data_IF_426494898121
#
_entry.id   IF_426494898121
#
_cell.length_a   1.000
_cell.length_b   1.000
_cell.length_c   1.000
_cell.angle_alpha   90.00
_cell.angle_beta   90.00
_cell.angle_gamma   90.00
#
_symmetry.space_group_name_H-M   'P 1'
#
loop_
_entity.id
_entity.type
_entity.pdbx_description
1 polymer ?
#
# COMPACT_ATOMS: atom_id res chain seq x y z
N UNK A 1 -0.14 -10.53 14.43
CA UNK A 1 -0.98 -10.03 15.72
C UNK A 1 -2.43 -9.09 15.24
N UNK A 2 -3.64 -9.85 15.13
CA UNK A 2 -4.56 -9.34 14.47
C UNK A 2 -4.47 -8.03 15.28
N UNK A 3 -4.83 -8.03 16.70
CA UNK A 3 -5.37 -6.86 17.40
C UNK A 3 -4.61 -5.60 17.30
N UNK A 4 -3.49 -5.54 16.15
CA UNK A 4 -2.60 -4.18 15.87
C UNK A 4 -3.47 -3.69 14.52
N UNK A 5 -4.52 -4.68 13.74
CA UNK A 5 -4.86 -4.06 12.52
C UNK A 5 -6.44 -3.12 12.47
N UNK A 6 -6.41 -2.51 11.99
CA UNK A 6 -7.90 -2.14 11.63
C UNK A 6 -8.85 -2.84 10.93
N UNK A 7 -10.25 -2.29 10.55
CA UNK A 7 -11.15 -2.51 9.73
C UNK A 7 -10.87 -3.28 8.52
N UNK A 8 -10.19 -2.44 8.09
CA UNK A 8 -9.51 -2.86 6.81
C UNK A 8 -8.48 -3.85 6.38
N UNK A 9 -8.09 -4.25 7.45
CA UNK A 9 -6.74 -5.17 7.90
C UNK A 9 -5.23 -4.47 7.45
N UNK A 10 -5.59 -3.14 7.68
CA UNK A 10 -4.16 -2.04 7.78
C UNK A 10 -3.68 -2.39 9.09
N UNK A 11 -2.12 -2.05 9.38
CA UNK A 11 -1.95 -2.32 10.53
C UNK A 11 -1.89 -0.65 10.98
N UNK A 12 -2.49 -0.35 12.52
CA UNK A 12 -3.19 0.89 12.82
C UNK A 12 -2.04 1.74 13.38
N UNK A 13 -0.93 1.43 14.16
CA UNK A 13 0.06 2.39 14.12
C UNK A 13 0.96 2.71 13.12
N UNK A 14 1.09 2.31 12.09
CA UNK A 14 1.37 3.13 10.51
C UNK A 14 0.76 3.54 10.20
N UNK A 15 -0.61 3.66 9.94
CA UNK A 15 -2.06 4.40 9.63
C UNK A 15 -1.82 5.67 10.57
N UNK A 16 -1.60 5.59 11.87
CA UNK A 16 -1.35 6.74 12.40
C UNK A 16 0.02 7.70 12.27
N UNK A 17 0.98 7.10 11.79
CA UNK A 17 2.33 7.72 11.66
C UNK A 17 2.12 8.41 10.72
N UNK A 18 1.82 7.97 9.36
CA UNK A 18 1.19 8.26 7.90
C UNK A 18 0.49 9.49 8.08
N UNK A 19 -0.63 9.45 8.73
CA UNK A 19 -1.81 10.57 9.03
C UNK A 19 -0.80 11.84 9.63
N UNK A 20 -0.15 11.51 10.56
CA UNK A 20 0.99 12.94 11.15
C UNK A 20 1.92 13.09 10.07
N UNK A 21 2.67 12.24 9.80
CA UNK A 21 3.65 12.88 8.75
C UNK A 21 2.70 13.63 7.71
N UNK A 22 1.58 13.28 7.53
CA UNK A 22 1.25 13.81 5.94
C UNK A 22 0.18 14.94 6.45
N UNK A 23 -0.01 15.49 7.64
CA UNK A 23 -0.63 16.59 8.12
C UNK A 23 0.54 17.95 7.96
N UNK A 24 1.83 16.96 8.66
CA UNK A 24 2.70 18.23 8.40
C UNK A 24 3.35 18.94 7.12
N UNK A 25 3.66 17.41 6.35
CA UNK A 25 4.01 17.53 4.93
C UNK A 25 3.43 18.49 4.21
N UNK A 26 1.84 18.16 4.61
CA UNK A 26 1.06 19.64 3.71
C UNK A 26 1.29 21.09 4.28
N UNK A 27 1.37 21.13 5.60
CA UNK A 27 1.38 22.03 5.86
C UNK A 27 3.05 23.03 5.74
N UNK A 28 3.51 22.53 5.43
CA UNK A 28 5.30 22.43 4.73
C UNK A 28 5.38 22.93 3.28
N UNK A 29 4.26 21.89 2.47
CA UNK A 29 4.24 22.57 1.02
C UNK A 29 3.21 23.74 0.76
N UNK A 30 2.32 24.37 1.68
CA UNK A 30 2.09 25.39 1.60
C UNK A 30 2.69 26.29 2.17
N UNK A 31 3.96 25.99 3.20
CA UNK A 31 4.63 27.57 3.64
C UNK A 31 5.66 27.00 2.30
N UNK A 32 6.33 26.45 1.61
CA UNK A 32 7.16 26.73 0.80
C UNK A 32 6.23 27.48 -0.52
N UNK A 33 4.99 27.15 -0.84
CA UNK A 33 4.62 27.83 -1.83
C UNK A 33 4.32 29.29 -1.41
N UNK A 34 4.05 29.85 -0.19
CA UNK A 34 4.25 31.07 -0.04
C UNK A 34 5.42 31.77 0.07
N UNK A 35 6.58 31.20 0.22
CA UNK A 35 8.14 31.68 -0.04
C UNK A 35 8.59 31.41 -1.40
N UNK A 36 8.06 30.58 -2.25
CA UNK A 36 8.35 30.42 -3.67
C UNK A 36 7.32 31.11 -4.83
N UNK A 37 6.59 31.63 -4.33
CA UNK A 37 5.87 32.35 -5.76
C UNK A 37 5.93 32.34 -7.16
N UNK A 38 7.59 32.26 -7.33
CA UNK A 38 7.40 31.51 -8.68
C UNK A 38 7.56 30.25 -9.10
N UNK A 39 7.17 29.61 -7.88
CA UNK A 39 7.45 27.82 -7.80
C UNK A 39 6.09 27.25 -7.80
N UNK A 40 5.75 26.12 -8.91
CA UNK A 40 4.46 25.97 -8.35
C UNK A 40 4.83 24.18 -7.41
N UNK A 41 4.46 24.39 -6.12
CA UNK A 41 4.20 23.26 -5.24
C UNK A 41 2.74 22.40 -4.94
N UNK A 42 2.71 21.29 -5.52
CA UNK A 42 1.26 20.51 -5.20
C UNK A 42 1.59 19.54 -4.21
N UNK A 43 0.49 19.18 -3.47
CA UNK A 43 0.02 17.95 -2.25
C UNK A 43 -0.73 17.14 -2.60
N UNK A 44 -0.57 16.09 -2.63
CA UNK A 44 -1.69 15.02 -3.14
C UNK A 44 -1.34 14.42 -1.97
N UNK A 45 -3.03 13.93 -1.37
CA UNK A 45 -3.75 12.94 0.08
C UNK A 45 -3.54 11.71 -1.15
N UNK A 46 -2.25 11.09 -1.25
CA UNK A 46 -2.44 9.94 -1.41
C UNK A 46 -2.63 8.50 -0.17
N UNK A 47 -2.64 9.05 0.87
CA UNK A 47 -3.32 8.40 1.83
C UNK A 47 -4.47 7.98 1.71
N UNK A 48 -5.54 9.22 1.91
CA UNK A 48 -6.81 9.50 1.51
C UNK A 48 -7.27 8.39 0.50
N UNK A 49 -6.45 9.29 -0.71
CA UNK A 49 -6.90 8.41 -2.12
C UNK A 49 -6.83 6.79 -1.76
N UNK A 50 -5.78 6.52 -1.26
CA UNK A 50 -5.57 4.80 -1.07
C UNK A 50 -6.21 3.95 -0.65
N UNK A 51 -6.63 4.72 0.39
CA UNK A 51 -7.47 4.05 1.96
C UNK A 51 -8.45 4.35 0.89
N UNK A 52 -9.31 5.27 0.75
CA UNK A 52 -10.72 5.54 -0.21
C UNK A 52 -10.62 4.12 -1.26
N UNK A 53 -9.83 3.76 -1.89
CA UNK A 53 -9.84 2.89 -2.85
C UNK A 53 -10.27 1.15 -2.59
N UNK A 54 -8.82 1.02 -1.41
CA UNK A 54 -9.01 0.02 -0.65
C UNK A 54 -10.66 -0.32 0.02
N UNK A 55 -10.98 0.86 0.57
CA UNK A 55 -12.58 0.73 1.42
C UNK A 55 -13.29 0.28 0.29
N UNK A 56 -13.36 0.58 -0.80
CA UNK A 56 -14.34 0.85 -1.59
C UNK A 56 -13.80 -0.09 -3.10
N UNK A 57 -12.77 -0.75 -3.22
CA UNK A 57 -12.52 -1.65 -3.84
C UNK A 57 -13.34 -2.10 -5.35
N UNK A 58 -14.55 -2.22 -4.79
CA UNK A 58 -15.73 -3.24 -5.80
C UNK A 58 -16.59 -2.03 -6.58
N UNK A 59 -16.34 -0.78 -6.28
CA UNK A 59 -17.04 0.13 -6.75
C UNK A 59 -16.01 0.35 -8.33
N UNK A 60 -14.99 0.56 -7.85
CA UNK A 60 -13.89 0.32 -9.07
C UNK A 60 -13.47 -0.72 -9.99
N UNK A 61 -13.97 -1.64 -9.57
CA UNK A 61 -13.89 -3.00 -10.55
C UNK A 61 -13.05 -4.03 -10.17
N UNK A 62 -11.82 -3.38 -8.92
CA UNK A 62 -11.04 -4.29 -8.26
C UNK A 62 -11.74 -5.71 -7.64
N UNK A 63 -11.18 -6.34 -7.40
CA UNK A 63 -12.01 -7.85 -6.23
C UNK A 63 -10.90 -8.20 -4.89
N UNK A 64 -9.59 -7.42 -5.03
CA UNK A 64 -8.15 -8.29 -4.18
C UNK A 64 -7.78 -6.86 -3.85
N UNK A 65 -8.23 -6.10 -2.57
CA UNK A 65 -8.23 -4.46 -2.00
C UNK A 65 -6.88 -4.68 -1.37
N UNK A 66 -6.77 -5.68 -0.83
CA UNK A 66 -5.39 -6.02 -0.19
C UNK A 66 -4.57 -7.13 0.07
N UNK A 67 -4.58 -8.37 -0.78
CA UNK A 67 -4.12 -9.24 -1.32
C UNK A 67 -2.87 -8.32 -2.82
N UNK A 68 -1.60 -8.56 -2.51
CA UNK A 68 -0.95 -8.46 -3.38
C UNK A 68 -1.22 -9.40 -4.81
N UNK A 69 -0.90 -8.66 -5.95
CA UNK A 69 -0.99 -9.33 -7.16
C UNK A 69 0.58 -10.30 -7.41
N UNK A 70 1.21 -9.99 -7.11
CA UNK A 70 2.88 -10.42 -7.26
C UNK A 70 3.66 -10.62 -6.06
N UNK A 71 3.19 -11.80 -5.50
CA UNK A 71 4.26 -12.37 -4.26
C UNK A 71 3.98 -13.93 -4.03
N UNK A 72 4.19 -14.32 -2.76
CA UNK A 72 4.02 -15.88 -2.25
C UNK A 72 3.48 -15.94 -0.64
N UNK A 73 2.61 -16.85 -0.58
CA UNK A 73 2.27 -17.50 0.64
C UNK A 73 1.01 -17.12 0.37
N UNK A 74 0.23 -17.32 -0.37
CA UNK A 74 -1.42 -16.76 -0.97
C UNK A 74 -1.96 -16.23 0.17
N UNK A 75 -3.08 -16.19 0.19
CA UNK A 75 -4.34 -14.93 0.92
C UNK A 75 -4.13 -15.12 2.43
N UNK A 76 -4.19 -14.00 2.94
CA UNK A 76 -5.44 -12.78 2.74
C UNK A 76 -3.77 -11.75 1.46
N UNK A 77 -3.44 -12.12 2.40
CA UNK A 77 -1.86 -10.48 1.18
C UNK A 77 -1.40 -11.25 0.21
N UNK A 78 -0.88 -12.48 0.24
CA UNK A 78 -0.01 -13.15 -0.69
C UNK A 78 1.53 -12.20 -0.92
N UNK A 79 2.18 -12.36 0.85
CA UNK A 79 3.08 -11.66 0.94
C UNK A 79 4.01 -12.42 1.51
N UNK A 80 5.24 -12.53 1.62
CA UNK A 80 6.86 -12.88 2.52
C UNK A 80 7.43 -12.66 2.08
N UNK A 81 8.72 -12.03 2.99
CA UNK A 81 9.35 -10.65 2.93
C UNK A 81 10.94 -11.32 2.70
N UNK A 82 10.71 -13.04 2.78
CA UNK A 82 11.55 -13.44 2.42
C UNK A 82 11.89 -13.96 0.79
N UNK A 83 10.92 -13.43 0.11
CA UNK A 83 10.94 -13.90 -1.19
C UNK A 83 9.78 -12.34 -1.91
N UNK A 84 10.88 -11.74 -2.57
CA UNK A 84 10.11 -11.03 -3.33
C UNK A 84 9.89 -10.88 -4.92
N UNK A 85 8.65 -10.52 -5.31
CA UNK A 85 8.56 -10.54 -6.72
C UNK A 85 8.88 -11.25 -8.10
N UNK A 86 9.12 -11.84 -8.38
CA UNK A 86 9.74 -12.55 -9.68
C UNK A 86 11.11 -12.98 -9.19
N UNK A 87 11.34 -13.31 -7.75
CA UNK A 87 13.02 -14.47 -7.55
C UNK A 87 11.98 -15.74 -7.18
N UNK A 88 13.07 -16.54 -7.67
CA UNK A 88 13.19 -18.01 -6.93
C UNK A 88 13.67 -17.89 -5.74
N UNK A 89 13.40 -18.44 -4.64
CA UNK A 89 14.31 -18.67 -3.93
C UNK A 89 14.35 -20.35 -2.43
N UNK A 90 14.90 -20.80 -2.50
CA UNK A 90 14.59 -22.04 -1.56
C UNK A 90 14.74 -21.44 -0.30
N UNK A 91 13.09 -22.09 0.31
CA UNK A 91 12.34 -21.73 1.52
C UNK A 91 12.32 -23.31 2.29
N UNK A 92 12.60 -23.53 3.44
CA UNK A 92 12.36 -24.72 4.12
C UNK A 92 12.46 -25.99 3.14
N UNK A 93 13.77 -25.72 2.17
CA UNK A 93 14.22 -26.54 1.32
C UNK A 93 13.84 -27.20 0.61
N UNK A 94 12.56 -26.28 -0.25
CA UNK A 94 11.58 -26.21 -1.20
C UNK A 94 12.08 -25.09 -2.18
N UNK A 95 12.43 -24.87 -3.63
CA UNK A 95 12.67 -24.22 -4.43
C UNK A 95 10.72 -23.20 -4.40
N UNK A 96 10.97 -22.09 -4.14
CA UNK A 96 9.41 -21.37 -4.62
C UNK A 96 10.16 -19.70 -5.33
N UNK A 97 8.98 -19.88 -6.08
CA UNK A 97 8.93 -18.77 -7.07
C UNK A 97 8.12 -17.65 -6.68
N UNK A 98 8.47 -16.45 -6.22
CA UNK A 98 7.22 -15.76 -6.08
C UNK A 98 6.07 -14.68 -7.19
N UNK A 99 5.05 -14.88 -7.28
CA UNK A 99 5.05 -14.98 -8.95
C UNK A 99 3.93 -13.68 -8.94
N UNK A 100 3.09 -13.48 -10.18
CA UNK A 100 2.25 -12.44 -10.86
C UNK A 100 1.07 -13.24 -10.95
N UNK A 101 0.06 -12.49 -10.61
CA UNK A 101 -1.02 -12.75 -10.91
C UNK A 101 -1.60 -12.82 -12.68
N UNK A 102 -2.68 -13.63 -12.74
CA UNK A 102 -3.00 -13.88 -13.78
C UNK A 102 -3.91 -12.57 -14.53
N UNK A 103 -4.61 -11.83 -13.14
CA UNK A 103 -5.16 -10.39 -13.83
C UNK A 103 -4.74 -9.38 -13.11
N UNK A 104 -3.50 -8.54 -13.04
CA UNK A 104 -3.59 -7.16 -12.67
C UNK A 104 -4.83 -6.24 -12.39
N UNK A 105 -5.24 -6.41 -13.02
CA UNK A 105 -6.72 -5.42 -12.88
C UNK A 105 -7.92 -5.79 -12.10
N UNK A 106 -7.63 -7.18 -11.42
CA UNK A 106 -8.52 -7.07 -10.22
C UNK A 106 -7.75 -6.59 -8.66
N UNK A 107 -6.34 -6.17 -8.89
CA UNK A 107 -6.05 -5.95 -7.10
C UNK A 107 -5.76 -4.48 -7.61
N UNK A 108 -5.88 -3.90 -6.19
CA UNK A 108 -5.42 -2.19 -6.09
C UNK A 108 -4.21 -1.98 -6.08
#
# INVERSE_FOLDING_TARGET
DPSKLDELGCVSGHNQAAKLFNLQLHALAKKLQDQHSDSNITYVDIYTIKSNLIANYSRYGFEQPIMACCGYGGPPLNYDRRIVCGQTKVLDGTSATAQACNDSTEYV
#
